data_IF_184660941387
#
_entry.id   IF_184660941387
#
_cell.length_a   1.000
_cell.length_b   1.000
_cell.length_c   1.000
_cell.angle_alpha   90.00
_cell.angle_beta   90.00
_cell.angle_gamma   90.00
#
_symmetry.space_group_name_H-M   'P 1'
#
loop_
_entity.id
_entity.type
_entity.pdbx_description
1 polymer ?
#
# COMPACT_ATOMS: atom_id res chain seq x y z
N UNK A 1 -14.17 -54.29 -26.76
CA UNK A 1 -13.97 -54.73 -25.09
C UNK A 1 -14.63 -52.82 -24.76
N UNK A 2 -15.04 -52.59 -24.56
CA UNK A 2 -15.43 -51.25 -23.88
C UNK A 2 -15.18 -50.99 -22.51
N UNK A 3 -14.08 -49.95 -22.03
CA UNK A 3 -13.68 -49.96 -20.53
C UNK A 3 -14.91 -48.54 -20.39
N UNK A 4 -15.44 -48.91 -18.99
CA UNK A 4 -16.22 -47.84 -19.08
C UNK A 4 -15.64 -47.06 -17.14
N UNK A 5 -15.63 -45.99 -17.41
CA UNK A 5 -15.11 -45.49 -16.48
C UNK A 5 -16.10 -44.88 -15.26
N UNK A 6 -15.52 -45.10 -13.83
CA UNK A 6 -16.39 -44.65 -13.20
C UNK A 6 -16.68 -43.29 -12.28
N UNK A 7 -17.92 -42.47 -12.49
CA UNK A 7 -17.66 -40.88 -11.57
C UNK A 7 -17.45 -40.98 -10.68
N UNK A 8 -17.23 -39.95 -9.92
CA UNK A 8 -17.00 -39.72 -8.22
C UNK A 8 -18.00 -38.85 -7.96
N UNK A 9 -18.62 -39.86 -7.16
CA UNK A 9 -19.79 -39.35 -6.33
C UNK A 9 -19.38 -38.69 -5.14
N UNK A 10 -18.90 -37.51 -5.24
CA UNK A 10 -18.30 -36.79 -3.36
C UNK A 10 -19.02 -35.75 -3.22
N UNK A 11 -20.29 -35.98 -2.12
CA UNK A 11 -21.19 -35.05 -2.06
C UNK A 11 -20.35 -34.12 -0.70
N UNK A 12 -20.41 -32.60 -0.90
CA UNK A 12 -19.59 -31.79 -0.31
C UNK A 12 -20.70 -32.30 1.08
N UNK A 13 -19.82 -31.80 2.22
CA UNK A 13 -20.20 -31.83 3.90
C UNK A 13 -20.56 -30.39 4.15
N UNK A 14 -21.48 -30.05 4.71
CA UNK A 14 -21.72 -28.65 5.24
C UNK A 14 -21.33 -28.59 6.75
N UNK A 15 -21.34 -27.62 6.88
CA UNK A 15 -20.43 -27.06 8.24
C UNK A 15 -21.56 -27.85 9.54
N UNK A 16 -22.90 -27.97 8.94
CA UNK A 16 -22.99 -28.72 10.36
C UNK A 16 -22.79 -30.05 11.14
N UNK A 17 -21.71 -30.67 10.64
CA UNK A 17 -21.42 -32.01 11.15
C UNK A 17 -20.47 -32.07 12.21
N UNK A 18 -20.19 -31.03 12.69
CA UNK A 18 -19.27 -30.81 13.93
C UNK A 18 -20.08 -30.41 15.29
N UNK A 19 -20.74 -31.42 15.72
CA UNK A 19 -21.23 -31.15 17.12
C UNK A 19 -20.40 -31.88 18.15
N UNK A 20 -19.82 -31.98 19.17
CA UNK A 20 -19.52 -33.36 20.08
C UNK A 20 -20.37 -33.25 20.65
N UNK A 21 -20.38 -34.64 21.42
CA UNK A 21 -21.49 -34.88 22.49
C UNK A 21 -21.23 -34.54 23.63
N UNK A 22 -22.55 -34.12 23.86
CA UNK A 22 -22.50 -33.62 25.27
C UNK A 22 -22.37 -34.79 26.50
N UNK A 23 -21.11 -34.23 27.47
CA UNK A 23 -21.37 -35.07 28.57
C UNK A 23 -21.72 -34.28 29.98
N UNK A 24 -22.62 -34.94 30.63
CA UNK A 24 -23.45 -34.23 31.89
C UNK A 24 -22.47 -34.85 33.24
N UNK A 25 -21.51 -33.50 33.39
CA UNK A 25 -21.38 -33.59 34.54
C UNK A 25 -21.44 -33.16 36.38
N UNK A 26 -21.65 -34.12 37.21
CA UNK A 26 -22.44 -34.10 38.45
C UNK A 26 -22.10 -32.83 39.04
N UNK A 27 -23.03 -32.96 40.00
CA UNK A 27 -23.36 -31.49 40.93
C UNK A 27 -21.97 -32.01 42.18
N UNK A 28 -20.73 -31.31 42.39
CA UNK A 28 -20.16 -31.13 43.75
C UNK A 28 -20.86 -30.44 44.47
N UNK A 29 -19.93 -30.47 45.86
CA UNK A 29 -20.83 -29.63 46.83
C UNK A 29 -20.26 -28.44 46.99
N UNK A 30 -20.79 -27.46 47.51
CA UNK A 30 -20.75 -25.80 47.53
C UNK A 30 -20.16 -26.15 48.57
N UNK A 31 -19.06 -25.38 48.68
CA UNK A 31 -17.97 -24.74 49.46
C UNK A 31 -18.16 -23.30 49.81
N UNK A 32 -18.73 -22.95 51.01
CA UNK A 32 -19.26 -21.11 51.00
C UNK A 32 -18.09 -20.30 51.77
N UNK A 33 -17.36 -19.72 50.68
CA UNK A 33 -16.49 -18.40 51.10
C UNK A 33 -17.26 -17.06 51.44
N UNK A 34 -16.82 -16.58 52.47
CA UNK A 34 -17.65 -15.65 52.83
C UNK A 34 -17.02 -14.25 51.95
N UNK A 35 -17.59 -13.60 51.49
CA UNK A 35 -16.88 -12.14 51.00
C UNK A 35 -16.88 -11.55 51.91
N UNK A 36 -14.96 -11.35 52.40
CA UNK A 36 -15.10 -9.99 52.89
C UNK A 36 -14.97 -8.68 52.14
N UNK A 37 -15.28 -7.82 52.24
CA UNK A 37 -15.33 -6.37 52.08
C UNK A 37 -13.98 -6.32 52.06
N UNK A 38 -13.56 -6.00 51.32
CA UNK A 38 -11.84 -5.13 50.81
C UNK A 38 -12.49 -4.24 50.19
N UNK A 39 -12.57 -3.23 51.24
CA UNK A 39 -12.92 -1.08 51.35
C UNK A 39 -10.99 -1.16 50.33
N UNK A 40 -11.79 -0.63 49.41
CA UNK A 40 -10.62 0.15 48.24
C UNK A 40 -10.04 1.11 49.03
N UNK A 41 -8.95 1.11 49.44
CA UNK A 41 -7.92 1.59 50.10
C UNK A 41 -7.54 2.81 48.37
N UNK A 42 -7.73 4.32 48.82
CA UNK A 42 -6.87 4.62 47.91
C UNK A 42 -5.63 4.33 47.49
N UNK A 43 -4.90 3.91 46.82
CA UNK A 43 -3.81 3.55 46.02
C UNK A 43 -3.48 5.40 45.95
N UNK A 44 -2.08 6.19 46.11
CA UNK A 44 -1.80 7.65 45.18
C UNK A 44 -1.96 7.38 44.29
N UNK A 45 -2.76 7.97 43.78
CA UNK A 45 -2.65 8.18 42.12
C UNK A 45 -0.52 9.02 42.00
N UNK A 46 -0.14 8.36 40.66
CA UNK A 46 1.38 8.64 40.89
C UNK A 46 0.68 9.96 40.23
N UNK A 47 1.66 11.00 40.41
CA UNK A 47 1.62 12.21 39.41
C UNK A 47 1.87 12.06 38.07
N UNK A 48 0.73 12.28 37.66
CA UNK A 48 0.45 12.43 35.95
C UNK A 48 1.80 13.35 35.70
N UNK A 49 2.90 12.59 34.91
CA UNK A 49 4.09 13.28 34.49
C UNK A 49 3.40 13.40 32.92
N UNK A 50 3.92 14.81 32.88
CA UNK A 50 3.43 15.67 31.52
C UNK A 50 3.17 14.68 30.35
N UNK A 51 2.58 14.45 29.66
CA UNK A 51 2.53 13.35 28.96
C UNK A 51 3.24 14.02 27.45
N UNK A 52 4.01 13.74 27.66
CA UNK A 52 5.02 13.63 26.45
C UNK A 52 4.27 13.98 25.39
N UNK A 53 4.25 14.74 24.01
CA UNK A 53 3.96 14.38 23.04
C UNK A 53 4.56 13.08 21.91
N UNK A 54 3.78 12.55 21.45
CA UNK A 54 4.00 11.28 20.98
C UNK A 54 4.82 11.90 19.58
N UNK A 55 6.05 10.72 19.48
CA UNK A 55 7.39 11.24 18.20
C UNK A 55 6.72 10.40 17.23
N UNK A 56 6.82 11.17 15.88
CA UNK A 56 6.26 10.56 14.55
C UNK A 56 7.47 10.15 14.27
N UNK A 57 8.14 9.23 13.72
CA UNK A 57 8.94 8.95 12.74
C UNK A 57 8.81 9.23 11.56
N UNK A 58 8.95 9.61 10.30
CA UNK A 58 8.55 9.85 9.42
C UNK A 58 9.58 9.25 8.28
N UNK A 59 9.55 8.28 7.54
CA UNK A 59 10.68 7.33 6.92
C UNK A 59 10.22 7.35 5.58
N UNK A 60 11.72 7.77 4.83
CA UNK A 60 11.59 8.40 2.86
C UNK A 60 12.67 8.05 2.29
N UNK A 61 13.01 8.12 1.11
CA UNK A 61 13.79 7.57 0.40
C UNK A 61 13.73 5.96 -0.03
N UNK A 62 14.66 5.57 0.60
CA UNK A 62 13.68 3.88 -0.40
C UNK A 62 15.02 3.83 -0.82
N UNK A 63 15.63 2.01 -1.84
CA UNK A 63 16.08 1.58 -2.59
C UNK A 63 15.38 1.38 -4.12
N UNK A 64 13.97 1.78 -4.08
CA UNK A 64 13.28 1.95 -5.37
C UNK A 64 13.45 2.62 -6.21
N UNK A 65 13.33 3.15 -7.28
CA UNK A 65 13.36 3.99 -8.59
C UNK A 65 12.44 5.35 -8.31
N UNK A 66 11.74 5.32 -6.74
CA UNK A 66 10.65 6.47 -6.76
C UNK A 66 11.17 7.15 -5.31
N UNK A 67 12.75 6.80 -5.39
CA UNK A 67 13.33 7.55 -4.07
C UNK A 67 13.51 8.65 -3.81
N UNK A 68 13.22 10.30 -4.86
CA UNK A 68 13.67 11.37 -5.19
C UNK A 68 11.73 11.93 -4.87
N UNK A 69 10.52 11.15 -5.16
CA UNK A 69 9.94 10.88 -5.38
C UNK A 69 8.67 11.18 -3.31
N UNK A 70 9.29 9.73 -3.17
CA UNK A 70 9.54 9.87 -1.68
C UNK A 70 9.81 11.01 -0.85
N UNK A 71 11.09 11.43 -1.18
CA UNK A 71 11.86 12.83 -0.80
C UNK A 71 10.70 13.96 -0.87
N UNK A 72 10.21 14.44 -1.71
CA UNK A 72 9.47 15.04 -1.88
C UNK A 72 8.26 15.08 -1.12
N UNK A 73 7.54 14.00 -1.14
CA UNK A 73 6.40 13.22 -0.34
C UNK A 73 6.64 13.45 1.24
N UNK A 74 7.66 13.20 1.64
CA UNK A 74 8.47 13.49 2.83
C UNK A 74 8.75 15.30 3.07
N UNK A 75 8.89 15.86 2.73
CA UNK A 75 9.03 17.18 2.45
C UNK A 75 7.62 17.94 2.93
N UNK A 76 6.42 17.67 1.68
CA UNK A 76 5.22 17.97 2.11
C UNK A 76 4.94 17.48 3.96
N UNK A 77 4.49 16.31 4.07
CA UNK A 77 4.69 15.24 5.31
C UNK A 77 5.04 16.07 6.38
N UNK A 78 6.58 16.55 6.71
CA UNK A 78 6.57 17.16 7.70
C UNK A 78 6.34 18.92 7.86
N UNK A 79 6.14 18.93 6.94
CA UNK A 79 5.45 20.40 6.88
C UNK A 79 3.81 20.52 7.56
N UNK A 80 3.47 19.43 7.03
CA UNK A 80 2.07 19.44 7.41
C UNK A 80 1.50 18.62 8.94
N UNK A 81 2.44 18.32 9.11
CA UNK A 81 2.41 17.79 10.80
C UNK A 81 2.74 18.63 11.71
N UNK A 82 1.52 18.91 12.30
CA UNK A 82 1.21 19.93 13.89
C UNK A 82 2.36 19.71 14.58
N UNK A 83 3.29 20.72 15.16
CA UNK A 83 4.35 20.32 15.94
C UNK A 83 3.87 20.78 17.16
N UNK A 84 2.77 21.19 17.41
CA UNK A 84 2.34 21.63 18.36
C UNK A 84 1.50 20.32 19.10
N UNK A 85 1.48 19.45 18.31
CA UNK A 85 0.73 18.00 19.00
C UNK A 85 1.83 16.94 18.73
N UNK A 86 2.67 16.83 18.00
CA UNK A 86 3.62 15.76 17.72
C UNK A 86 5.19 16.01 17.64
N UNK A 87 6.15 15.05 18.41
CA UNK A 87 7.54 15.36 18.38
C UNK A 87 7.56 14.55 16.82
N UNK A 88 9.02 15.07 15.82
CA UNK A 88 8.77 14.70 14.92
C UNK A 88 10.72 14.18 14.79
N UNK A 89 11.01 13.10 14.10
CA UNK A 89 11.81 11.99 13.74
C UNK A 89 12.19 12.15 12.16
N UNK A 90 12.56 12.41 11.48
CA UNK A 90 13.26 12.50 10.30
C UNK A 90 14.13 11.68 9.80
N UNK A 91 13.90 10.16 9.22
CA UNK A 91 14.92 8.94 8.79
C UNK A 91 14.72 9.13 7.28
N UNK A 92 16.08 8.86 6.66
CA UNK A 92 16.45 8.88 5.45
C UNK A 92 16.79 7.34 4.96
N UNK A 93 15.96 6.87 3.93
CA UNK A 93 16.99 5.73 3.47
C UNK A 93 17.45 5.82 2.18
N UNK A 94 18.86 5.82 2.21
CA UNK A 94 19.35 5.99 1.18
C UNK A 94 19.09 4.52 0.03
N UNK A 95 19.60 5.27 -1.20
CA UNK A 95 19.45 3.96 -2.68
C UNK A 95 20.47 2.74 -2.09
N UNK A 96 20.94 2.37 -1.74
CA UNK A 96 21.96 1.16 -1.32
C UNK A 96 20.98 0.88 0.44
N UNK A 97 19.99 1.13 0.92
CA UNK A 97 18.86 1.17 1.37
C UNK A 97 19.82 1.21 3.20
N UNK A 98 20.82 1.79 3.42
CA UNK A 98 21.34 2.30 4.83
C UNK A 98 20.09 3.48 5.18
N UNK A 99 19.71 2.96 6.75
CA UNK A 99 19.02 3.90 7.50
C UNK A 99 19.87 5.58 8.15
N UNK A 100 19.44 6.52 7.62
CA UNK A 100 20.09 7.53 8.02
C UNK A 100 19.29 8.36 9.02
N UNK A 101 20.02 9.27 9.98
CA UNK A 101 19.17 10.48 10.48
C UNK A 101 19.75 11.76 9.61
N UNK A 102 18.21 12.34 9.28
CA UNK A 102 18.15 13.59 8.33
C UNK A 102 18.03 14.79 9.27
N UNK A 103 18.33 15.57 8.91
CA UNK A 103 18.21 17.17 9.09
C UNK A 103 16.71 17.16 8.88
N UNK A 104 15.67 18.20 9.91
CA UNK A 104 14.36 18.45 9.68
C UNK A 104 14.07 19.77 8.95
N UNK A 105 14.64 19.71 7.55
CA UNK A 105 14.72 20.62 6.72
C UNK A 105 13.74 19.96 5.68
N UNK A 106 12.18 20.49 5.81
CA UNK A 106 11.32 20.09 4.69
C UNK A 106 11.51 21.05 3.63
N UNK A 107 12.01 22.07 3.72
CA UNK A 107 12.33 23.02 2.12
C UNK A 107 13.37 22.85 1.36
N UNK A 108 14.38 21.56 1.52
CA UNK A 108 15.36 20.99 0.86
C UNK A 108 14.79 19.53 0.24
N UNK A 109 13.66 19.69 0.48
CA UNK A 109 12.88 18.15 0.17
C UNK A 109 12.11 18.41 -1.34
N UNK A 110 12.34 19.71 -1.71
CA UNK A 110 11.05 20.08 -3.01
C UNK A 110 12.30 19.58 -4.15
N UNK A 111 11.72 19.70 -5.39
CA UNK A 111 11.74 19.79 -6.56
C UNK A 111 12.65 21.01 -6.88
N UNK A 112 13.92 20.59 -7.15
CA UNK A 112 14.29 22.26 -7.51
C UNK A 112 15.75 21.84 -9.14
N UNK A 113 14.98 22.83 -10.21
CA UNK A 113 15.62 22.78 -11.24
C UNK A 113 15.05 21.39 -12.12
N UNK A 114 14.33 20.66 -12.09
CA UNK A 114 13.70 20.04 -12.50
C UNK A 114 14.52 18.53 -11.99
N UNK A 115 15.56 18.29 -11.06
CA UNK A 115 15.98 17.54 -10.38
C UNK A 115 15.27 17.00 -8.93
N UNK A 116 15.01 15.83 -8.65
CA UNK A 116 14.13 15.22 -7.16
C UNK A 116 15.83 15.38 -6.40
N UNK A 117 15.52 15.73 -5.34
CA UNK A 117 16.26 15.89 -4.13
C UNK A 117 16.67 14.21 -3.24
N UNK A 118 18.13 14.04 -2.63
CA UNK A 118 18.69 12.67 -2.59
C UNK A 118 18.95 12.71 -1.08
N UNK A 119 18.57 11.56 -0.39
CA UNK A 119 18.51 11.39 1.00
C UNK A 119 19.91 11.56 1.53
N UNK A 120 21.17 11.48 0.25
CA UNK A 120 22.42 11.89 1.26
C UNK A 120 23.09 13.28 1.24
N UNK A 121 22.06 14.07 0.50
CA UNK A 121 21.88 15.54 0.71
C UNK A 121 21.66 16.06 2.15
N UNK A 122 20.93 15.36 2.56
CA UNK A 122 20.13 15.53 4.27
C UNK A 122 20.76 14.61 5.56
N UNK A 123 21.68 13.59 4.92
CA UNK A 123 22.48 13.15 5.72
C UNK A 123 22.99 13.69 6.89
N UNK A 124 22.76 13.75 8.24
CA UNK A 124 23.83 14.56 9.46
C UNK A 124 25.14 13.59 9.41
N UNK A 125 25.40 12.26 9.17
CA UNK A 125 26.43 11.91 8.58
C UNK A 125 26.30 10.89 7.60
N UNK A 126 27.51 10.08 7.10
CA UNK A 126 27.29 8.97 5.68
C UNK A 126 27.72 8.06 6.30
N UNK A 127 28.37 8.26 7.72
CA UNK A 127 29.20 6.76 8.33
C UNK A 127 27.95 5.90 9.41
N UNK A 128 27.15 6.88 10.13
CA UNK A 128 26.14 6.23 10.73
C UNK A 128 25.36 5.80 10.27
N UNK A 129 24.35 5.22 11.06
CA UNK A 129 23.35 4.68 11.09
C UNK A 129 22.15 5.03 11.97
N UNK A 130 20.99 5.27 11.96
CA UNK A 130 19.31 4.36 12.66
C UNK A 130 19.42 3.09 12.27
N UNK A 131 19.02 2.80 14.25
CA UNK A 131 18.81 1.04 14.26
C UNK A 131 17.21 1.37 14.94
N UNK A 132 16.38 0.62 13.98
CA UNK A 132 14.78 0.38 14.81
C UNK A 132 14.91 -0.73 16.09
N UNK A 133 14.58 -0.74 17.06
CA UNK A 133 14.54 -2.17 17.80
C UNK A 133 13.88 -3.33 17.27
N UNK A 134 13.91 -4.04 17.51
CA UNK A 134 13.40 -5.28 16.94
C UNK A 134 13.01 -6.33 18.12
N UNK A 135 13.25 -5.54 19.36
CA UNK A 135 12.53 -5.86 20.56
C UNK A 135 11.49 -5.58 20.80
N UNK A 136 9.97 -5.41 20.86
CA UNK A 136 8.83 -5.04 20.66
C UNK A 136 8.96 -4.34 22.39
N UNK A 137 9.69 -4.60 23.10
CA UNK A 137 9.52 -4.32 24.88
C UNK A 137 10.22 -3.08 24.84
N UNK A 138 10.89 -2.65 23.75
CA UNK A 138 11.59 -1.13 23.58
C UNK A 138 11.19 -0.38 22.36
N UNK A 139 10.59 0.75 22.36
CA UNK A 139 10.50 1.35 20.98
C UNK A 139 12.01 2.53 21.27
N UNK A 140 12.65 1.96 21.88
CA UNK A 140 14.43 3.33 21.48
C UNK A 140 14.99 2.91 20.45
N UNK A 141 14.72 3.87 19.35
CA UNK A 141 15.58 4.06 18.23
C UNK A 141 16.92 4.65 18.58
N UNK A 142 18.02 3.93 18.20
CA UNK A 142 19.31 4.08 18.38
C UNK A 142 20.06 4.67 17.11
N UNK A 143 20.92 5.51 17.21
CA UNK A 143 21.82 5.92 16.27
C UNK A 143 23.44 5.36 16.67
N UNK A 144 23.84 4.64 15.51
CA UNK A 144 25.14 4.35 16.03
C UNK A 144 26.25 4.34 14.64
N UNK A 145 27.54 5.13 15.17
CA UNK A 145 28.27 5.43 14.28
C UNK A 145 29.85 4.28 14.38
N UNK A 146 30.42 4.04 13.33
CA UNK A 146 31.89 3.12 13.33
C UNK A 146 32.69 3.64 14.68
N UNK A 147 33.05 3.45 15.49
CA UNK A 147 34.26 3.67 16.47
C UNK A 147 33.36 4.39 17.70
N UNK A 148 31.87 4.63 17.93
CA UNK A 148 31.45 5.65 18.81
C UNK A 148 30.66 4.45 19.77
N UNK A 149 29.72 5.07 20.99
CA UNK A 149 29.28 4.45 21.38
C UNK A 149 27.90 4.73 20.98
N UNK A 150 26.90 3.72 20.41
CA UNK A 150 25.48 3.90 20.38
C UNK A 150 24.66 5.04 21.18
N UNK A 151 24.31 5.97 20.57
CA UNK A 151 23.12 7.15 21.32
C UNK A 151 21.80 6.67 21.16
N UNK A 152 21.36 6.55 22.04
CA UNK A 152 19.51 6.69 22.05
C UNK A 152 19.14 8.10 21.63
N UNK A 153 18.18 7.80 20.74
CA UNK A 153 17.51 8.83 20.05
C UNK A 153 15.86 9.34 20.88
N UNK A 154 15.88 7.98 21.72
CA UNK A 154 14.54 8.24 22.47
C UNK A 154 13.26 7.25 21.71
N UNK A 155 12.08 6.80 22.14
CA UNK A 155 11.18 6.05 21.64
C UNK A 155 10.65 6.87 20.80
N UNK A 156 10.09 6.17 19.48
CA UNK A 156 8.89 6.39 18.28
C UNK A 156 8.00 5.58 18.85
N UNK A 157 6.69 6.37 18.91
CA UNK A 157 5.34 6.18 18.90
C UNK A 157 4.43 5.32 17.90
N UNK A 158 5.01 6.05 16.57
CA UNK A 158 4.35 5.88 15.06
C UNK A 158 5.16 5.85 13.94
N UNK A 159 5.45 5.12 13.21
CA UNK A 159 6.01 5.31 11.67
C UNK A 159 5.09 5.95 10.82
N UNK A 160 5.55 7.10 10.42
CA UNK A 160 4.62 7.65 9.04
C UNK A 160 5.80 7.27 7.57
N UNK A 161 5.72 5.79 6.90
CA UNK A 161 6.47 5.72 5.94
C UNK A 161 5.71 6.38 4.57
N UNK A 162 6.65 7.13 4.16
CA UNK A 162 6.39 7.54 2.51
C UNK A 162 7.36 7.69 1.85
N UNK A 163 7.79 5.51 1.60
CA UNK A 163 8.21 4.89 0.98
C UNK A 163 7.08 4.61 -0.35
N UNK A 164 7.71 4.89 -1.71
CA UNK A 164 7.14 3.87 -2.62
C UNK A 164 7.55 3.22 -3.53
N UNK A 165 6.89 1.99 -3.86
CA UNK A 165 7.14 1.04 -4.57
C UNK A 165 8.57 -0.17 -4.21
N UNK A 166 8.79 -0.85 -4.34
CA UNK A 166 9.75 -2.06 -3.74
C UNK A 166 10.30 -1.83 -2.73
N UNK A 167 10.29 -2.38 -1.69
CA UNK A 167 10.77 -2.48 0.07
C UNK A 167 9.93 -1.26 0.85
N UNK A 168 9.03 -0.86 0.25
CA UNK A 168 8.26 0.32 1.08
C UNK A 168 6.82 -0.15 1.06
N UNK A 169 5.93 -0.53 -0.58
CA UNK A 169 4.71 -0.91 -0.59
C UNK A 169 4.47 -2.43 -0.74
N UNK A 170 5.47 -3.24 -0.45
CA UNK A 170 5.23 -5.32 -0.75
C UNK A 170 5.65 -5.59 0.77
N UNK A 171 5.63 -5.19 1.78
CA UNK A 171 5.49 -5.79 3.05
C UNK A 171 6.39 -6.03 3.14
N UNK A 172 7.50 -5.61 3.08
CA UNK A 172 8.82 -5.71 3.43
C UNK A 172 9.05 -4.84 4.76
N UNK A 173 9.09 -3.38 4.73
CA UNK A 173 8.89 -2.34 5.70
C UNK A 173 8.27 -3.08 6.88
N UNK A 174 7.05 -3.13 6.32
CA UNK A 174 5.58 -3.32 7.23
C UNK A 174 5.97 -4.40 8.48
N UNK A 175 6.66 -5.45 7.66
CA UNK A 175 7.12 -6.33 8.40
C UNK A 175 8.56 -6.34 9.63
N UNK A 176 9.10 -5.26 8.64
CA UNK A 176 10.33 -5.08 10.30
C UNK A 176 9.71 -4.59 10.89
N UNK A 177 8.27 -3.34 10.96
CA UNK A 177 7.63 -2.17 11.68
C UNK A 177 7.09 -3.69 12.86
N UNK A 178 5.81 -4.32 12.26
CA UNK A 178 5.56 -5.49 13.17
C UNK A 178 6.45 -6.37 13.92
N UNK A 179 7.84 -6.70 13.90
CA UNK A 179 8.61 -7.54 14.57
C UNK A 179 8.81 -6.41 15.68
N UNK A 180 9.27 -5.08 15.21
CA UNK A 180 9.73 -4.39 16.58
C UNK A 180 8.38 -3.69 17.20
N UNK A 181 7.52 -4.39 17.03
CA UNK A 181 5.82 -3.71 17.80
C UNK A 181 5.53 -2.10 17.89
N UNK A 182 5.93 -1.67 16.59
CA UNK A 182 5.71 -0.19 16.53
C UNK A 182 4.54 0.23 15.28
N UNK A 183 3.87 1.05 16.29
CA UNK A 183 2.38 1.42 15.08
C UNK A 183 2.95 2.50 13.85
N UNK A 184 2.23 2.31 12.70
CA UNK A 184 2.53 2.59 11.28
C UNK A 184 1.48 3.31 10.71
N UNK A 185 1.74 4.31 10.16
CA UNK A 185 0.59 4.57 8.83
C UNK A 185 0.30 3.72 7.95
N UNK A 186 -0.53 3.46 7.32
CA UNK A 186 -0.55 2.96 6.01
C UNK A 186 -1.06 1.52 6.06
N UNK A 187 -1.02 0.39 5.33
CA UNK A 187 -1.65 -0.93 5.01
C UNK A 187 -0.86 -1.91 6.13
N UNK A 188 -1.02 -2.95 5.98
CA UNK A 188 -0.05 -3.67 7.26
C UNK A 188 0.23 -4.55 6.08
N UNK A 189 1.44 -5.94 6.30
CA UNK A 189 2.09 -6.77 5.23
C UNK A 189 1.35 -7.35 4.23
N UNK A 190 -0.18 -7.99 4.79
CA UNK A 190 -0.96 -8.58 3.54
C UNK A 190 -1.46 -7.97 2.88
N UNK A 191 -2.00 -6.80 2.95
CA UNK A 191 -2.64 -5.91 2.33
C UNK A 191 -1.44 -5.34 1.24
N UNK A 192 0.14 -4.70 2.03
CA UNK A 192 0.99 -4.54 1.06
C UNK A 192 1.47 -5.38 -0.13
N UNK A 193 1.85 -6.62 0.73
CA UNK A 193 1.98 -7.37 -0.50
C UNK A 193 0.86 -7.96 -1.69
N UNK A 194 0.08 -8.14 -1.47
CA UNK A 194 -1.48 -7.99 -2.38
C UNK A 194 -1.61 -7.20 -3.10
N UNK A 195 -1.17 -5.43 -2.85
CA UNK A 195 -1.25 -4.49 -3.50
C UNK A 195 -0.10 -4.01 -4.39
N UNK A 196 1.13 -4.83 -4.40
CA UNK A 196 2.28 -5.02 -4.94
C UNK A 196 1.90 -5.95 -6.14
N UNK A 197 1.89 -6.99 -5.74
CA UNK A 197 1.45 -7.76 -7.14
C UNK A 197 0.30 -8.38 -7.80
N UNK A 198 0.15 -7.55 -8.73
CA UNK A 198 -0.90 -7.27 -10.03
C UNK A 198 -2.16 -8.65 -10.43
N UNK A 199 -0.91 -9.43 -10.35
CA UNK A 199 -1.35 -11.14 -10.18
C UNK A 199 -2.53 -11.51 -8.56
N UNK A 200 -1.81 -11.50 -7.81
CA UNK A 200 -2.40 -11.93 -6.46
C UNK A 200 -3.61 -10.87 -5.87
N UNK A 201 -3.75 -9.67 -6.41
CA UNK A 201 -4.07 -8.47 -6.08
C UNK A 201 -5.68 -8.50 -6.92
N UNK A 202 -5.42 -8.41 -8.19
CA UNK A 202 -7.11 -9.71 -9.45
C UNK A 202 -7.11 -10.65 -9.01
N UNK A 203 -6.53 -11.85 -8.06
CA UNK A 203 -7.34 -12.81 -8.07
C UNK A 203 -8.25 -12.31 -6.48
N UNK A 204 -7.33 -11.45 -5.26
CA UNK A 204 -8.31 -11.11 -4.44
C UNK A 204 -9.26 -11.05 -4.65
N UNK A 205 -9.30 -9.86 -5.37
CA UNK A 205 -10.58 -8.57 -5.80
C UNK A 205 -12.19 -9.52 -6.48
N UNK A 206 -11.40 -10.41 -7.61
CA UNK A 206 -12.31 -11.70 -8.51
C UNK A 206 -12.61 -12.18 -7.31
N UNK A 207 -12.19 -12.52 -5.98
CA UNK A 207 -12.96 -13.73 -5.14
C UNK A 207 -13.72 -13.39 -4.45
N UNK A 208 -13.95 -11.50 -4.42
CA UNK A 208 -14.59 -10.60 -3.50
C UNK A 208 -16.00 -10.22 -4.75
N UNK A 209 -15.30 -10.23 -5.86
CA UNK A 209 -16.86 -10.46 -6.91
C UNK A 209 -16.09 -8.54 -7.96
N UNK A 210 -15.11 -8.45 -7.32
CA UNK A 210 -14.81 -7.03 -7.95
C UNK A 210 -14.20 -7.49 -9.56
N UNK A 211 -15.18 -6.60 -10.31
CA UNK A 211 -14.57 -6.94 -12.04
C UNK A 211 -13.61 -6.70 -12.56
N UNK A 212 -12.36 -7.06 -12.52
CA UNK A 212 -10.73 -7.05 -12.70
C UNK A 212 -10.61 -6.96 -14.76
N UNK A 213 -10.14 -6.33 -15.38
CA UNK A 213 -9.73 -6.55 -16.70
C UNK A 213 -9.06 -8.09 -16.85
N UNK A 214 -9.31 -8.56 -18.53
CA UNK A 214 -8.80 -9.75 -18.87
C UNK A 214 -6.93 -9.66 -18.63
N UNK A 215 -6.64 -10.76 -18.36
CA UNK A 215 -5.13 -11.17 -18.16
C UNK A 215 -4.66 -12.45 -18.26
N UNK A 216 -3.45 -12.40 -18.73
CA UNK A 216 -2.52 -13.89 -18.15
C UNK A 216 -1.17 -13.36 -17.65
N UNK A 217 -0.98 -14.35 -16.92
CA UNK A 217 0.21 -14.09 -16.01
C UNK A 217 1.20 -15.33 -16.49
N UNK A 218 2.66 -15.15 -16.82
CA UNK A 218 3.39 -15.97 -17.17
C UNK A 218 4.89 -15.52 -15.93
N UNK A 219 4.99 -16.70 -15.34
CA UNK A 219 5.79 -16.78 -14.43
C UNK A 219 7.61 -17.59 -14.29
N UNK A 220 8.08 -16.96 -13.76
CA UNK A 220 10.06 -16.92 -13.82
C UNK A 220 10.19 -19.13 -14.64
N UNK A 221 9.11 -20.00 -13.66
CA UNK A 221 9.51 -21.01 -13.90
C UNK A 221 9.12 -21.63 -14.57
N UNK A 222 7.94 -21.35 -15.92
CA UNK A 222 7.21 -21.51 -16.79
C UNK A 222 7.74 -20.85 -18.29
N UNK A 223 8.12 -19.82 -17.80
CA UNK A 223 9.23 -18.86 -19.02
C UNK A 223 10.67 -19.83 -19.27
N UNK A 224 11.31 -20.06 -18.08
CA UNK A 224 12.48 -20.86 -18.06
C UNK A 224 12.40 -22.59 -18.77
N UNK A 225 11.63 -23.16 -18.11
CA UNK A 225 11.06 -24.53 -18.53
C UNK A 225 10.59 -24.72 -20.24
N UNK A 226 9.40 -23.80 -20.59
CA UNK A 226 8.82 -23.66 -22.04
C UNK A 226 8.25 -22.63 -22.25
N UNK A 227 9.31 -21.87 -22.42
CA UNK A 227 9.05 -20.11 -23.16
C UNK A 227 8.48 -20.51 -24.33
N UNK A 228 7.94 -21.63 -24.93
CA UNK A 228 7.60 -21.62 -26.29
C UNK A 228 5.94 -22.17 -25.74
N UNK A 229 5.71 -22.89 -24.91
CA UNK A 229 4.35 -22.88 -24.11
C UNK A 229 3.73 -21.78 -23.76
N UNK A 230 4.58 -21.33 -22.95
CA UNK A 230 4.16 -19.75 -22.45
C UNK A 230 3.90 -18.25 -23.55
N UNK A 231 4.86 -18.57 -24.97
CA UNK A 231 4.30 -17.37 -25.97
C UNK A 231 3.16 -18.33 -26.53
N UNK A 232 2.46 -19.30 -26.60
CA UNK A 232 1.56 -19.78 -27.07
C UNK A 232 0.32 -19.62 -26.08
N UNK A 233 0.47 -19.37 -24.62
CA UNK A 233 -0.88 -18.96 -24.15
C UNK A 233 -1.08 -17.56 -24.16
N UNK A 234 0.12 -16.38 -24.72
CA UNK A 234 -0.25 -14.78 -24.74
C UNK A 234 -0.77 -15.46 -26.36
N UNK A 235 -0.83 -15.78 -27.01
CA UNK A 235 -1.08 -15.89 -28.69
C UNK A 235 -2.60 -16.47 -28.42
N UNK A 236 -2.80 -17.61 -27.56
CA UNK A 236 -4.75 -17.78 -27.60
C UNK A 236 -4.66 -16.32 -26.77
N UNK A 237 -4.68 -15.94 -25.53
CA UNK A 237 -4.71 -15.04 -25.19
C UNK A 237 -4.86 -13.52 -25.75
N UNK A 238 -4.50 -13.28 -26.95
CA UNK A 238 -4.25 -11.97 -27.97
C UNK A 238 -5.27 -12.53 -28.63
N UNK A 239 -5.78 -13.99 -29.35
CA UNK A 239 -6.89 -14.41 -30.31
C UNK A 239 -8.29 -14.33 -29.71
N UNK A 240 -8.27 -14.31 -28.33
CA UNK A 240 -9.67 -14.02 -27.46
C UNK A 240 -10.44 -12.63 -27.55
N UNK A 241 -8.90 -12.04 -27.24
CA UNK A 241 -8.99 -10.25 -26.60
C UNK A 241 -8.78 -9.61 -27.74
N UNK A 242 -8.30 -9.56 -28.53
CA UNK A 242 -7.35 -8.52 -29.19
C UNK A 242 -6.39 -7.92 -29.02
N UNK A 243 -5.93 -7.15 -29.96
CA UNK A 243 -4.81 -6.21 -29.52
C UNK A 243 -5.62 -4.43 -29.21
N UNK A 244 -4.92 -3.82 -28.69
CA UNK A 244 -3.85 -3.82 -28.35
C UNK A 244 -3.19 -4.86 -26.92
N UNK A 245 -2.45 -4.99 -26.53
CA UNK A 245 -2.16 -6.08 -24.90
C UNK A 245 -1.01 -5.24 -24.51
N UNK A 246 -1.28 -5.06 -23.16
CA UNK A 246 0.07 -4.69 -22.23
C UNK A 246 0.61 -5.46 -21.41
N UNK A 247 1.88 -5.70 -21.69
CA UNK A 247 2.92 -6.45 -21.13
C UNK A 247 3.76 -5.82 -20.26
N UNK A 248 3.48 -6.31 -19.00
CA UNK A 248 3.82 -5.36 -17.49
C UNK A 248 4.57 -6.27 -16.97
N UNK A 249 5.84 -5.62 -15.50
CA UNK A 249 6.07 -6.87 -14.91
C UNK A 249 4.97 -6.61 -13.88
N UNK A 250 5.09 -7.97 -12.97
CA UNK A 250 3.90 -8.26 -12.38
C UNK A 250 3.72 -7.32 -10.79
N UNK A 251 5.00 -6.34 -10.50
CA UNK A 251 5.59 -6.03 -9.48
C UNK A 251 6.57 -4.91 -9.27
N UNK A 252 5.62 -3.89 -10.48
CA UNK A 252 6.29 -2.88 -10.40
C UNK A 252 5.19 -1.59 -10.47
N UNK A 253 5.72 -0.32 -9.97
CA UNK A 253 4.77 0.73 -9.74
C UNK A 253 5.42 1.75 -11.02
N UNK A 254 4.30 3.53 -10.68
CA UNK A 254 5.10 4.04 -11.25
C UNK A 254 5.19 3.42 -12.97
N UNK A 255 4.35 2.72 -13.70
CA UNK A 255 4.15 2.48 -15.12
C UNK A 255 5.82 2.02 -15.50
N UNK A 256 6.98 1.94 -14.57
CA UNK A 256 7.83 1.03 -15.24
C UNK A 256 7.83 -0.31 -15.84
N UNK A 257 8.42 -0.48 -16.90
CA UNK A 257 8.47 -1.66 -17.44
C UNK A 257 7.11 -2.10 -18.35
N UNK A 258 6.08 -1.27 -18.26
CA UNK A 258 5.16 -1.65 -19.26
C UNK A 258 5.17 -1.03 -20.89
N UNK A 259 4.91 -2.03 -21.76
CA UNK A 259 4.57 -1.79 -22.81
C UNK A 259 3.51 -2.17 -23.21
N UNK A 260 2.96 -1.28 -24.20
CA UNK A 260 1.70 -1.49 -25.36
C UNK A 260 2.30 -1.95 -26.77
N UNK A 261 1.42 -3.16 -27.09
CA UNK A 261 1.95 -4.07 -27.98
C UNK A 261 0.81 -4.49 -28.76
N UNK A 262 1.04 -3.98 -30.09
CA UNK A 262 -0.22 -3.14 -31.40
C UNK A 262 -0.07 -4.86 -32.24
N UNK A 263 0.69 -5.90 -31.86
CA UNK A 263 1.16 -6.95 -32.65
C UNK A 263 2.05 -8.01 -31.64
N UNK A 264 2.00 -9.02 -32.62
CA UNK A 264 2.98 -10.19 -32.04
C UNK A 264 4.36 -9.74 -32.60
N UNK A 265 4.52 -8.95 -33.69
CA UNK A 265 5.92 -8.69 -33.74
C UNK A 265 6.61 -7.87 -32.31
N UNK A 266 5.90 -7.12 -31.64
CA UNK A 266 6.37 -5.88 -30.26
C UNK A 266 6.68 -7.03 -29.29
N UNK A 267 5.94 -7.97 -29.35
CA UNK A 267 5.80 -8.95 -28.16
C UNK A 267 6.97 -9.62 -27.35
N UNK A 268 8.07 -9.72 -28.37
CA UNK A 268 9.59 -10.34 -27.54
C UNK A 268 10.19 -8.89 -27.00
N UNK A 269 10.12 -7.94 -27.48
CA UNK A 269 10.64 -6.95 -27.05
C UNK A 269 9.78 -6.18 -25.65
N UNK A 270 8.89 -6.32 -25.68
CA UNK A 270 8.10 -5.91 -24.43
C UNK A 270 8.28 -6.85 -23.56
N UNK A 271 8.35 -8.74 -23.57
CA UNK A 271 8.39 -9.27 -22.64
C UNK A 271 9.72 -8.91 -21.99
N UNK A 272 11.15 -8.99 -22.89
CA UNK A 272 12.15 -8.87 -22.34
C UNK A 272 12.29 -7.16 -21.73
N UNK A 273 11.83 -6.01 -22.13
CA UNK A 273 11.72 -4.95 -21.27
C UNK A 273 11.00 -5.51 -19.61
N UNK A 274 9.90 -5.73 -20.00
CA UNK A 274 9.14 -6.49 -18.67
C UNK A 274 10.17 -6.90 -17.79
N UNK A 275 10.48 -8.22 -18.52
CA UNK A 275 12.02 -9.14 -17.75
C UNK A 275 12.91 -8.37 -16.75
N UNK A 276 13.27 -7.33 -17.23
CA UNK A 276 13.95 -7.10 -16.69
C UNK A 276 13.82 -6.08 -15.71
N UNK A 277 12.42 -5.50 -15.13
CA UNK A 277 12.19 -5.21 -13.68
C UNK A 277 11.42 -6.28 -12.69
N UNK A 278 10.84 -7.49 -13.47
CA UNK A 278 10.44 -8.31 -12.85
C UNK A 278 10.61 -9.68 -13.64
N UNK A 279 11.05 -10.94 -13.19
CA UNK A 279 11.01 -11.83 -13.78
C UNK A 279 9.32 -12.59 -13.86
N UNK A 280 8.73 -12.25 -13.15
CA UNK A 280 7.34 -12.30 -13.06
C UNK A 280 6.75 -11.65 -14.19
N UNK A 281 5.68 -11.68 -15.16
CA UNK A 281 5.40 -10.82 -16.09
C UNK A 281 2.92 -10.73 -16.23
N UNK A 282 2.90 -10.09 -16.59
CA UNK A 282 1.78 -9.79 -16.53
C UNK A 282 1.22 -8.95 -17.72
N UNK A 283 0.55 -9.84 -18.89
CA UNK A 283 -0.19 -9.61 -19.97
C UNK A 283 -1.39 -9.22 -19.84
N UNK A 284 -1.95 -8.02 -20.00
CA UNK A 284 -3.04 -7.39 -19.94
C UNK A 284 -3.84 -7.09 -21.11
N UNK A 285 -5.32 -7.88 -21.15
CA UNK A 285 -5.93 -6.88 -22.49
C UNK A 285 -6.29 -5.38 -22.20
N UNK A 286 -6.12 -4.36 -23.59
CA UNK A 286 -6.48 -3.00 -23.19
C UNK A 286 -7.86 -2.90 -23.09
N UNK A 287 -8.30 -1.94 -21.63
CA UNK A 287 -9.83 -1.54 -21.90
C UNK A 287 -9.92 -0.04 -22.30
N UNK A 288 -10.96 -0.22 -22.94
CA UNK A 288 -11.11 0.90 -23.83
C UNK A 288 -12.21 1.75 -22.60
N UNK A 289 -11.80 2.76 -22.22
CA UNK A 289 -12.92 3.62 -21.10
C UNK A 289 -11.95 4.73 -20.67
N UNK A 290 -12.39 5.07 -19.96
CA UNK A 290 -12.31 6.96 -19.14
C UNK A 290 -11.66 6.00 -17.53
N UNK A 291 -10.08 6.95 -17.46
CA UNK A 291 -9.67 6.41 -16.19
C UNK A 291 -10.11 6.85 -14.68
N UNK A 292 -10.65 6.24 -14.10
CA UNK A 292 -11.42 7.30 -12.46
C UNK A 292 -10.43 6.53 -11.68
N UNK A 293 -10.08 7.18 -10.89
CA UNK A 293 -9.42 7.38 -9.15
C UNK A 293 -10.26 7.58 -8.25
N UNK A 294 -10.32 6.73 -7.31
CA UNK A 294 -11.07 7.06 -5.69
C UNK A 294 -10.08 6.58 -4.65
N UNK A 295 -10.10 8.04 -3.89
CA UNK A 295 -9.17 7.85 -2.32
C UNK A 295 -10.29 6.74 -1.27
N UNK A 296 -9.39 6.07 -0.64
CA UNK A 296 -10.26 5.31 0.47
C UNK A 296 -9.43 5.96 1.70
N UNK A 297 -10.46 6.38 2.89
CA UNK A 297 -9.75 6.87 4.19
C UNK A 297 -10.35 5.75 5.31
N UNK A 298 -9.51 5.86 5.77
CA UNK A 298 -10.15 4.59 7.04
C UNK A 298 -10.53 6.18 8.11
N UNK A 299 -11.92 5.78 8.64
CA UNK A 299 -12.35 6.61 9.87
C UNK A 299 -12.77 5.90 10.91
N UNK A 300 -12.92 6.64 12.44
CA UNK A 300 -12.66 5.70 13.46
C UNK A 300 -14.27 4.75 13.48
N UNK A 301 -15.38 5.11 12.59
CA UNK A 301 -16.72 4.16 11.90
C UNK A 301 -16.32 3.43 11.06
N UNK A 302 -15.11 3.47 10.44
CA UNK A 302 -14.78 2.51 9.50
C UNK A 302 -14.46 3.13 7.72
N UNK A 303 -14.10 2.43 6.63
CA UNK A 303 -13.74 3.25 5.34
C UNK A 303 -14.17 3.86 5.17
N UNK A 304 -14.00 5.09 3.95
CA UNK A 304 -14.90 6.25 3.33
C UNK A 304 -13.97 6.46 1.68
N UNK A 305 -15.01 6.75 1.11
CA UNK A 305 -14.09 6.88 -0.27
C UNK A 305 -14.69 8.59 -0.29
N UNK A 306 -13.44 9.24 -0.76
CA UNK A 306 -13.42 10.68 -1.39
C UNK A 306 -14.41 10.88 -2.88
N UNK A 307 -14.38 12.17 -2.97
CA UNK A 307 -14.85 12.37 -4.53
C UNK A 307 -13.76 11.78 -5.79
N UNK A 308 -14.48 10.63 -6.79
CA UNK A 308 -13.67 10.76 -7.53
C UNK A 308 -12.88 11.79 -8.53
N UNK A 309 -11.81 11.30 -9.39
CA UNK A 309 -10.93 12.03 -10.08
C UNK A 309 -10.69 11.37 -11.46
N UNK A 310 -11.04 11.88 -12.61
CA UNK A 310 -10.80 11.28 -13.81
C UNK A 310 -9.26 11.89 -13.96
N UNK A 311 -8.81 10.54 -14.67
CA UNK A 311 -7.21 10.98 -15.46
C UNK A 311 -7.60 11.06 -17.06
N UNK A 312 -7.18 12.20 -17.05
CA UNK A 312 -7.15 12.29 -18.89
C UNK A 312 -5.98 11.74 -19.48
N UNK A 313 -6.57 10.90 -20.63
CA UNK A 313 -5.90 10.33 -21.51
C UNK A 313 -4.16 11.46 -21.93
N UNK A 314 -3.22 10.91 -21.76
CA UNK A 314 -2.12 11.51 -21.87
C UNK A 314 -1.85 11.77 -23.40
N UNK A 315 -1.60 13.52 -23.68
CA UNK A 315 -1.66 13.82 -25.27
C UNK A 315 -0.91 12.56 -26.07
N UNK A 316 -1.64 12.36 -27.35
CA UNK A 316 -1.27 11.63 -28.21
C UNK A 316 0.31 11.20 -28.40
N UNK A 317 1.41 11.98 -28.48
CA UNK A 317 2.87 11.82 -28.73
C UNK A 317 3.46 11.98 -26.88
N UNK A 318 2.64 12.25 -25.55
CA UNK A 318 3.53 11.98 -24.66
C UNK A 318 3.50 10.26 -23.99
N UNK A 319 5.16 9.72 -24.41
CA UNK A 319 5.09 8.72 -23.59
C UNK A 319 5.03 8.69 -22.18
N UNK A 320 3.68 8.40 -21.03
CA UNK A 320 4.42 8.45 -19.91
C UNK A 320 5.61 7.70 -19.57
N UNK A 321 6.61 9.02 -19.61
CA UNK A 321 7.75 8.68 -18.52
C UNK A 321 7.93 8.86 -16.87
N UNK A 322 8.55 8.31 -16.10
CA UNK A 322 8.58 8.61 -14.66
C UNK A 322 8.04 10.11 -14.12
N UNK A 323 9.07 11.21 -14.69
CA UNK A 323 9.38 12.12 -15.09
C UNK A 323 7.95 13.26 -15.82
N UNK A 324 7.47 12.84 -16.54
CA UNK A 324 6.29 13.48 -16.65
C UNK A 324 4.98 12.98 -16.04
N UNK A 325 5.04 11.77 -15.42
CA UNK A 325 3.82 12.17 -14.25
C UNK A 325 4.11 12.65 -13.24
N UNK A 326 4.89 13.45 -13.03
CA UNK A 326 5.29 13.94 -11.39
C UNK A 326 6.14 15.35 -12.00
N UNK A 327 6.32 16.28 -12.96
CA UNK A 327 6.99 17.02 -13.55
C UNK A 327 6.30 17.78 -14.38
N UNK A 328 5.98 17.13 -15.31
CA UNK A 328 4.42 17.56 -16.19
C UNK A 328 3.65 16.71 -16.53
N UNK A 329 3.04 16.51 -15.67
CA UNK A 329 1.38 15.75 -15.16
C UNK A 329 0.59 16.66 -15.49
N UNK A 330 -0.23 16.39 -16.64
CA UNK A 330 -1.60 17.03 -17.15
C UNK A 330 -2.32 16.70 -15.86
N UNK A 331 -3.13 18.19 -15.28
CA UNK A 331 -3.66 17.98 -13.88
C UNK A 331 -5.22 17.13 -13.75
N UNK A 332 -5.53 16.05 -13.09
CA UNK A 332 -6.66 15.05 -13.17
C UNK A 332 -7.64 16.39 -12.99
N UNK A 333 -9.11 16.13 -13.22
CA UNK A 333 -10.02 16.05 -13.34
C UNK A 333 -10.96 16.22 -11.44
N UNK A 334 -10.70 16.69 -11.13
CA UNK A 334 -11.48 16.93 -9.19
C UNK A 334 -12.97 17.64 -9.28
N UNK A 335 -14.06 17.20 -8.60
CA UNK A 335 -14.52 15.65 -9.24
C UNK A 335 -14.70 15.33 -10.45
N UNK A 336 -14.47 14.17 -10.62
CA UNK A 336 -14.87 13.19 -11.94
C UNK A 336 -15.65 13.56 -12.34
N UNK A 337 -16.24 14.48 -13.55
CA UNK A 337 -17.61 14.36 -14.18
C UNK A 337 -18.50 12.87 -14.22
N UNK A 338 -18.87 12.53 -13.80
CA UNK A 338 -19.50 11.44 -13.54
C UNK A 338 -21.10 11.52 -13.25
N UNK A 339 -22.22 11.03 -13.64
CA UNK A 339 -23.17 10.86 -13.07
C UNK A 339 -23.49 10.40 -11.09
N UNK A 340 -24.57 11.07 -10.88
CA UNK A 340 -24.42 10.26 -9.11
C UNK A 340 -24.76 8.87 -9.33
N UNK A 341 -25.20 8.03 -9.85
CA UNK A 341 -25.35 6.67 -9.88
C UNK A 341 -23.64 6.17 -9.96
N UNK A 342 -23.43 6.71 -10.60
CA UNK A 342 -21.73 6.44 -11.30
C UNK A 342 -20.88 6.80 -10.26
N UNK A 343 -20.80 7.88 -9.28
CA UNK A 343 -20.11 8.49 -8.26
C UNK A 343 -19.76 7.97 -7.37
N UNK A 344 -21.36 7.54 -6.67
CA UNK A 344 -21.99 6.54 -5.71
C UNK A 344 -21.06 4.98 -5.62
N UNK A 345 -21.62 4.81 -6.76
CA UNK A 345 -21.08 3.21 -7.42
C UNK A 345 -19.22 2.96 -7.52
N UNK A 346 -19.06 3.98 -7.66
CA UNK A 346 -17.01 4.17 -7.94
C UNK A 346 -16.95 4.10 -6.12
N UNK A 347 -17.34 5.17 -5.69
CA UNK A 347 -17.16 4.25 -4.45
C UNK A 347 -17.36 3.93 -3.36
N UNK A 348 -18.87 2.98 -3.74
CA UNK A 348 -19.02 1.88 -3.26
C UNK A 348 -17.70 0.89 -3.92
N UNK A 349 -17.13 0.77 -4.69
CA UNK A 349 -16.13 -0.42 -5.13
C UNK A 349 -14.78 -0.03 -4.77
N UNK A 350 -14.54 1.15 -4.36
CA UNK A 350 -13.54 1.48 -3.75
C UNK A 350 -13.02 1.40 -2.13
N UNK A 351 -14.23 0.88 -1.34
CA UNK A 351 -14.21 0.76 -0.44
C UNK A 351 -14.27 -0.95 -0.46
N UNK A 352 -15.01 -1.48 -1.25
CA UNK A 352 -15.15 -3.02 -1.41
C UNK A 352 -13.76 -3.57 -1.37
N UNK A 353 -13.03 -3.02 -2.76
CA UNK A 353 -11.60 -3.25 -2.89
C UNK A 353 -10.09 -2.99 -1.50
N UNK A 354 -10.90 -2.11 -0.79
CA UNK A 354 -10.09 -1.54 0.44
C UNK A 354 -9.95 -2.95 1.62
N UNK A 355 -11.47 -2.98 1.51
CA UNK A 355 -11.80 -4.33 2.46
C UNK A 355 -11.19 -6.14 1.89
N UNK A 356 -11.48 -5.96 0.67
CA UNK A 356 -11.38 -7.34 0.25
C UNK A 356 -9.73 -7.15 0.26
N UNK A 357 -8.57 -6.23 -0.02
CA UNK A 357 -7.33 -6.44 -0.31
C UNK A 357 -6.76 -6.51 1.74
N UNK A 358 -7.76 -6.53 2.82
CA UNK A 358 -7.65 -5.51 4.32
C UNK A 358 -6.73 -5.15 4.52
N UNK A 359 -6.58 -3.55 3.76
CA UNK A 359 -6.06 -2.45 4.04
C UNK A 359 -6.13 -1.82 4.85
N UNK A 360 -5.61 -0.95 4.72
CA UNK A 360 -5.36 0.08 6.65
C UNK A 360 -5.11 1.60 6.16
N UNK A 361 -5.71 2.35 6.62
CA UNK A 361 -5.32 3.80 6.95
C UNK A 361 -6.13 5.08 5.90
N UNK A 362 -4.95 3.89 4.51
CA UNK A 362 -5.47 4.89 3.39
C UNK A 362 -4.82 4.16 1.96
N UNK A 363 -6.09 4.15 0.66
CA UNK A 363 -5.75 3.57 -0.44
C UNK A 363 -6.28 4.11 -1.34
N UNK A 364 -5.30 4.48 -3.04
CA UNK A 364 -5.85 4.97 -3.50
C UNK A 364 -6.25 3.75 -4.66
N UNK A 365 -7.75 3.57 -5.07
CA UNK A 365 -8.11 2.40 -5.98
C UNK A 365 -8.26 3.02 -7.38
N UNK A 366 -7.63 2.52 -8.63
CA UNK A 366 -8.02 2.84 -9.78
C UNK A 366 -8.55 1.86 -10.81
N UNK A 367 -9.67 2.69 -11.23
CA UNK A 367 -10.57 2.23 -11.93
C UNK A 367 -10.76 2.41 -13.65
N UNK A 368 -11.49 1.34 -14.46
CA UNK A 368 -11.81 2.29 -15.57
C UNK A 368 -13.25 1.90 -15.76
N UNK A 369 -13.60 3.15 -16.24
CA UNK A 369 -15.07 3.53 -16.45
C UNK A 369 -15.27 3.12 -17.84
N UNK A 370 -15.32 1.91 -18.15
CA UNK A 370 -15.77 1.34 -19.73
C UNK A 370 -16.88 2.30 -20.81
N UNK A 371 -16.84 2.10 -22.14
CA UNK A 371 -18.00 2.13 -22.48
C UNK A 371 -19.78 2.36 -22.43
N UNK A 372 -19.61 0.71 -21.72
CA UNK A 372 -20.95 -0.22 -21.41
C UNK A 372 -21.18 0.54 -19.99
N UNK A 373 -20.56 1.49 -19.42
CA UNK A 373 -20.64 1.93 -17.99
C UNK A 373 -20.43 1.47 -16.88
N UNK A 374 -19.66 0.10 -16.94
CA UNK A 374 -19.32 -0.67 -15.97
C UNK A 374 -18.08 -0.53 -15.37
N UNK A 375 -17.61 -0.23 -14.20
CA UNK A 375 -16.50 -0.13 -13.31
C UNK A 375 -15.66 -1.27 -13.17
N UNK A 376 -14.40 -1.33 -13.52
CA UNK A 376 -13.01 -2.48 -14.19
C UNK A 376 -12.23 -1.76 -13.20
N UNK A 377 -11.90 -2.64 -11.85
CA UNK A 377 -10.63 -2.33 -11.21
C UNK A 377 -9.37 -2.31 -11.69
N UNK A 378 -8.64 -1.66 -11.56
CA UNK A 378 -7.15 -1.95 -12.45
C UNK A 378 -6.35 -2.49 -11.00
N UNK A 379 -5.84 -1.36 -9.89
CA UNK A 379 -4.67 -1.84 -9.31
C UNK A 379 -5.83 -0.66 -7.78
N UNK A 380 -5.04 -0.85 -7.07
CA UNK A 380 -5.04 -0.39 -5.88
C UNK A 380 -3.36 0.51 -5.23
N UNK A 381 -3.23 1.41 -4.54
CA UNK A 381 -1.96 1.69 -3.90
C UNK A 381 -2.13 2.00 -2.64
N UNK A 382 -1.55 1.36 -2.30
CA UNK A 382 -1.95 1.47 -0.25
C UNK A 382 -0.92 2.33 -0.10
N UNK A 383 0.33 3.52 -0.51
CA UNK A 383 0.96 4.49 -0.43
C UNK A 383 0.58 5.52 -1.68
N UNK A 384 -0.09 6.23 -2.20
CA UNK A 384 -0.32 7.05 -3.14
C UNK A 384 0.61 8.14 -3.08
N UNK A 385 0.48 8.69 -4.54
CA UNK A 385 1.56 9.96 -4.38
C UNK A 385 0.31 11.03 -3.12
N UNK A 386 1.26 11.43 -2.30
CA UNK A 386 0.85 12.20 -0.82
C UNK A 386 1.46 13.76 -0.93
N UNK A 387 2.11 14.04 -2.28
CA UNK A 387 2.23 16.20 -2.12
C UNK A 387 0.57 16.13 -2.46
N UNK A 388 0.57 17.55 -2.40
CA UNK A 388 -0.54 18.54 -1.76
C UNK A 388 -1.09 18.79 -3.22
N UNK A 389 -0.37 18.06 -4.30
CA UNK A 389 -0.50 18.37 -5.35
C UNK A 389 -1.18 16.93 -6.00
N UNK A 390 -1.08 16.10 -5.66
CA UNK A 390 -1.43 14.69 -5.48
C UNK A 390 -2.78 14.32 -6.02
N UNK A 391 -2.97 13.30 -6.83
CA UNK A 391 -4.68 13.15 -6.70
C UNK A 391 -5.83 12.83 -5.46
N UNK A 392 -4.87 11.72 -4.71
CA UNK A 392 -5.22 11.55 -3.26
C UNK A 392 -5.59 12.57 -2.43
N UNK A 393 -5.01 13.48 -1.79
CA UNK A 393 -5.06 14.51 -1.14
C UNK A 393 -5.42 15.82 -1.64
N UNK A 394 -6.17 15.86 -3.25
CA UNK A 394 -7.01 16.79 -3.84
C UNK A 394 -8.12 16.55 -3.54
N UNK A 395 -8.52 14.64 -4.02
CA UNK A 395 -9.67 13.92 -3.90
C UNK A 395 -9.97 14.52 -2.38
N UNK A 396 -9.13 14.08 -1.47
CA UNK A 396 -9.71 14.57 -0.13
C UNK A 396 -10.14 15.98 0.28
N UNK A 397 -9.53 16.97 -0.03
CA UNK A 397 -9.67 18.00 0.08
C UNK A 397 -10.59 18.77 -0.94
N UNK A 398 -11.26 18.16 -1.56
CA UNK A 398 -12.18 17.92 -2.85
C UNK A 398 -13.59 17.49 -2.16
N UNK A 399 -13.14 16.68 -1.11
CA UNK A 399 -14.16 16.22 -0.03
C UNK A 399 -13.93 16.79 1.17
N UNK A 400 -13.87 17.90 0.99
CA UNK A 400 -13.86 18.81 2.74
C UNK A 400 -12.50 18.10 4.10
N UNK A 401 -11.82 17.53 3.45
CA UNK A 401 -10.52 16.95 4.15
C UNK A 401 -9.56 17.66 3.99
N UNK A 402 -8.80 18.57 4.62
CA UNK A 402 -7.80 19.51 4.26
C UNK A 402 -6.30 18.46 4.42
N UNK A 403 -5.27 19.21 3.86
CA UNK A 403 -3.95 18.37 3.60
C UNK A 403 -3.64 17.82 5.22
N UNK A 404 -3.06 19.01 6.11
CA UNK A 404 -2.67 19.20 7.35
C UNK A 404 -3.71 18.09 8.06
N UNK A 405 -5.31 18.01 7.91
CA UNK A 405 -6.14 16.97 8.70
C UNK A 405 -5.91 15.81 8.29
N UNK A 406 -5.32 15.72 6.75
CA UNK A 406 -5.25 14.22 6.26
C UNK A 406 -4.15 13.45 6.86
N UNK A 407 -2.91 14.17 7.02
CA UNK A 407 -1.99 14.07 7.45
C UNK A 407 -2.08 13.86 8.88
N UNK A 408 -2.73 14.33 9.85
CA UNK A 408 -3.17 14.18 11.54
C UNK A 408 -4.41 12.74 11.77
N UNK A 409 -4.86 12.69 11.10
CA UNK A 409 -6.02 11.48 11.16
C UNK A 409 -5.26 10.54 10.58
N UNK A 410 -4.75 9.95 9.90
CA UNK A 410 -3.67 9.07 9.74
C UNK A 410 -3.03 9.19 10.60
N UNK A 411 -1.57 9.41 11.01
CA UNK A 411 -1.15 9.58 12.20
C UNK A 411 -1.99 8.98 13.76
N UNK A 412 -3.40 9.66 13.74
CA UNK A 412 -4.30 9.25 15.08
C UNK A 412 -4.60 8.33 14.78
N UNK A 413 -4.71 7.61 13.75
CA UNK A 413 -5.65 6.07 13.14
C UNK A 413 -4.76 5.30 13.55
N UNK A 414 -3.09 5.44 13.10
CA UNK A 414 -2.01 4.46 13.76
C UNK A 414 -1.95 4.28 14.90
N UNK A 415 -1.92 5.73 15.86
CA UNK A 415 -1.38 5.60 17.29
C UNK A 415 -2.43 4.63 17.69
N UNK A 416 -3.92 4.62 17.73
CA UNK A 416 -4.87 3.13 18.28
C UNK A 416 -4.85 2.21 17.88
N UNK A 417 -4.24 2.20 17.02
CA UNK A 417 -4.16 0.08 16.18
C UNK A 417 -3.20 -0.02 17.24
N UNK A 418 -3.05 -1.49 17.20
CA UNK A 418 -2.39 -2.51 17.95
C UNK A 418 -1.34 -3.27 17.03
N UNK A 419 -0.26 -3.67 16.86
CA UNK A 419 0.57 -4.24 16.19
C UNK A 419 0.18 -5.73 16.70
N UNK A 420 1.14 -6.56 15.63
CA UNK A 420 0.43 -8.04 15.40
C UNK A 420 -0.06 -8.48 14.66
N UNK A 421 -0.92 -9.50 14.74
CA UNK A 421 -1.84 -10.26 13.40
C UNK A 421 -2.80 -9.28 13.51
N UNK A 422 -2.65 -9.32 12.33
CA UNK A 422 -4.04 -8.23 11.48
C UNK A 422 -4.84 -8.20 10.36
#
# INVERSE_FOLDING_TARGET
MSIQSPAPSGRCRTAADFAPPGEALGRGPTNGYSHRDMSTENLPQSPEQPSRKPRVAVVFGGRSSEHGISMVTAGAVLRAIDRTKYDVLPIGITQEGRWVLTADEPERMAIADRRTPDVEELAESTEGGVLLPVDPASREVVYSEPGSVPKALGEVDVVFPVLHGPYGEDGTLQGLLELSGVPYVGSGVLASAVGQDKEYMKRVFVSFGLKVGPYVVIRPREWQLDETGARRRIAEFAGEHGWPLFVKPARAGSSIGITKVESFEGLDEAIAEAQRHDPKIIVEAALRGREIECGVLEFEDGPRASVPAEIPPPDAHAYYDFEAKYIDSTPGIVPAPLTDEQTAEVRRLAVEAFEAASCEGLVRADFFLTEDGEFVINEINTMPGFTPISMYPQMWQASGVAYAELVDRLIQAALRRSTGLR
#
